data_IF_033856347491
#
_entry.id   IF_033856347491
#
_cell.length_a   1.000
_cell.length_b   1.000
_cell.length_c   1.000
_cell.angle_alpha   90.00
_cell.angle_beta   90.00
_cell.angle_gamma   90.00
#
_symmetry.space_group_name_H-M   'P 1'
#
loop_
_entity.id
_entity.type
_entity.pdbx_description
1 polymer ?
#
# COMPACT_ATOMS: atom_id res chain seq x y z
N UNK A 1 -33.92 5.43 -39.94
CA UNK A 1 -33.83 7.02 -39.85
C UNK A 1 -33.39 7.70 -38.26
N UNK A 2 -34.17 6.61 -36.88
CA UNK A 2 -34.15 7.38 -35.36
C UNK A 2 -32.69 6.75 -35.01
N UNK A 3 -31.96 5.82 -35.50
CA UNK A 3 -30.69 5.60 -35.20
C UNK A 3 -29.55 6.75 -35.85
N UNK A 4 -29.64 7.50 -36.38
CA UNK A 4 -28.67 8.24 -36.78
C UNK A 4 -28.26 10.04 -36.11
N UNK A 5 -29.94 10.19 -35.70
CA UNK A 5 -30.08 11.08 -34.57
C UNK A 5 -29.42 10.86 -33.75
N UNK A 6 -29.65 9.85 -32.79
CA UNK A 6 -28.54 9.45 -31.36
C UNK A 6 -27.19 9.72 -31.45
N UNK A 7 -26.55 8.72 -32.76
CA UNK A 7 -25.19 9.33 -32.90
C UNK A 7 -24.49 10.44 -32.90
N UNK A 8 -25.40 11.14 -33.40
CA UNK A 8 -24.94 12.51 -33.62
C UNK A 8 -24.72 13.66 -32.25
N UNK A 9 -25.81 12.78 -31.12
CA UNK A 9 -25.89 13.65 -29.93
C UNK A 9 -24.74 13.24 -29.45
N UNK A 10 -24.10 12.48 -29.41
CA UNK A 10 -22.99 11.52 -28.48
C UNK A 10 -21.60 11.90 -29.11
N UNK A 11 -21.56 12.23 -30.68
CA UNK A 11 -20.21 13.11 -30.36
C UNK A 11 -20.22 14.28 -30.68
N UNK A 12 -20.81 15.21 -29.80
CA UNK A 12 -21.18 16.45 -29.48
C UNK A 12 -20.72 16.84 -28.33
N UNK A 13 -20.61 15.78 -27.55
CA UNK A 13 -20.48 15.95 -25.91
C UNK A 13 -18.90 15.50 -25.78
N UNK A 14 -17.95 15.26 -26.86
CA UNK A 14 -16.25 14.95 -26.37
C UNK A 14 -15.90 16.43 -26.59
N UNK A 15 -16.42 17.66 -27.05
CA UNK A 15 -14.97 19.07 -27.94
C UNK A 15 -15.55 19.14 -26.49
N UNK A 16 -14.16 19.65 -26.06
CA UNK A 16 -13.66 21.17 -25.16
C UNK A 16 -13.88 22.24 -25.76
N UNK A 17 -14.57 22.79 -25.53
CA UNK A 17 -14.80 24.49 -25.61
C UNK A 17 -14.56 25.34 -24.78
N UNK A 18 -13.29 26.03 -25.19
CA UNK A 18 -12.71 27.37 -24.13
C UNK A 18 -13.32 28.34 -24.74
N UNK A 19 -14.47 28.59 -23.46
CA UNK A 19 -15.23 30.04 -23.68
C UNK A 19 -15.16 31.49 -22.92
N UNK A 20 -15.20 32.71 -23.74
CA UNK A 20 -14.90 33.73 -22.89
C UNK A 20 -16.19 34.07 -21.76
N UNK A 21 -15.72 35.05 -21.12
CA UNK A 21 -16.89 34.83 -20.02
C UNK A 21 -18.08 35.92 -20.11
N UNK A 22 -18.68 36.27 -21.20
CA UNK A 22 -19.55 36.94 -22.00
C UNK A 22 -20.83 36.53 -22.43
N UNK A 23 -20.90 35.36 -23.09
CA UNK A 23 -21.73 35.13 -23.62
C UNK A 23 -22.44 33.70 -22.77
N UNK A 24 -22.21 33.04 -21.34
CA UNK A 24 -22.98 32.09 -20.94
C UNK A 24 -24.23 32.35 -20.20
N UNK A 25 -24.05 33.62 -20.35
CA UNK A 25 -25.81 33.64 -19.27
C UNK A 25 -27.28 33.52 -20.23
N UNK A 26 -26.81 33.76 -21.69
CA UNK A 26 -28.06 33.73 -22.90
C UNK A 26 -27.78 32.49 -23.20
N UNK A 27 -27.01 31.50 -22.91
CA UNK A 27 -26.78 29.65 -23.40
C UNK A 27 -27.79 29.02 -22.32
N UNK A 28 -27.27 29.21 -20.93
CA UNK A 28 -27.49 28.61 -19.66
C UNK A 28 -29.12 28.78 -19.72
N UNK A 29 -29.82 30.04 -20.34
CA UNK A 29 -31.50 29.49 -20.58
C UNK A 29 -32.05 28.83 -21.51
N UNK A 30 -31.21 28.82 -22.83
CA UNK A 30 -31.03 27.51 -23.90
C UNK A 30 -31.11 26.34 -23.33
N UNK A 31 -29.82 25.91 -22.80
CA UNK A 31 -29.94 24.56 -22.44
C UNK A 31 -30.62 23.85 -21.44
N UNK A 32 -31.22 24.94 -20.20
CA UNK A 32 -32.52 25.01 -19.34
C UNK A 32 -33.64 24.23 -19.87
N UNK A 33 -33.97 25.30 -20.64
CA UNK A 33 -35.01 24.57 -21.73
C UNK A 33 -35.04 23.32 -22.64
N UNK A 34 -33.26 23.51 -23.14
CA UNK A 34 -33.58 21.91 -23.69
C UNK A 34 -33.42 21.01 -22.75
N UNK A 35 -33.08 20.85 -21.77
CA UNK A 35 -32.92 20.19 -20.56
C UNK A 35 -34.49 19.69 -20.45
N UNK A 36 -35.26 20.41 -19.88
CA UNK A 36 -37.21 20.31 -19.69
C UNK A 36 -37.85 19.85 -20.69
N UNK A 37 -37.33 20.05 -21.63
CA UNK A 37 -37.65 19.27 -23.06
C UNK A 37 -37.55 17.81 -23.31
N UNK A 38 -35.76 17.37 -23.08
CA UNK A 38 -35.78 16.25 -23.27
C UNK A 38 -36.11 15.24 -21.87
N UNK A 39 -36.33 15.95 -21.07
CA UNK A 39 -36.70 15.12 -19.50
C UNK A 39 -38.63 14.79 -20.00
N UNK A 40 -39.05 16.06 -20.41
CA UNK A 40 -40.45 15.43 -20.90
C UNK A 40 -40.63 14.68 -21.75
N UNK A 41 -39.93 14.60 -22.98
CA UNK A 41 -39.65 13.64 -24.33
C UNK A 41 -39.38 12.53 -23.37
N UNK A 42 -38.39 12.12 -22.97
CA UNK A 42 -37.98 10.50 -21.99
C UNK A 42 -38.84 10.08 -21.20
N UNK A 43 -39.79 10.95 -20.38
CA UNK A 43 -41.38 10.72 -18.97
C UNK A 43 -42.18 10.51 -20.32
N UNK A 44 -42.68 10.97 -21.52
CA UNK A 44 -43.45 10.85 -22.25
C UNK A 44 -43.25 9.65 -23.28
N UNK A 45 -41.46 8.92 -23.56
CA UNK A 45 -41.48 7.34 -24.40
C UNK A 45 -41.94 6.71 -23.01
N UNK A 46 -41.37 6.53 -21.96
CA UNK A 46 -41.22 5.65 -20.87
C UNK A 46 -43.10 5.81 -20.75
N UNK A 47 -44.13 6.41 -21.02
CA UNK A 47 -45.50 5.72 -20.75
C UNK A 47 -45.82 5.00 -22.00
N UNK A 48 -45.37 5.20 -23.39
CA UNK A 48 -45.91 4.60 -24.38
C UNK A 48 -44.79 3.67 -24.62
N UNK A 49 -43.92 3.44 -23.55
CA UNK A 49 -42.68 2.08 -23.78
C UNK A 49 -43.67 1.19 -22.82
N UNK A 50 -44.38 1.04 -22.08
CA UNK A 50 -44.74 -0.33 -21.12
C UNK A 50 -46.00 -1.16 -22.03
N UNK A 51 -46.12 -0.46 -23.05
CA UNK A 51 -47.23 -1.39 -24.47
C UNK A 51 -46.42 -1.63 -25.21
N UNK A 52 -45.04 -2.23 -24.93
CA UNK A 52 -43.80 -3.10 -26.54
C UNK A 52 -43.45 -3.96 -25.84
N UNK A 53 -42.95 -5.22 -26.94
CA UNK A 53 -42.57 -6.60 -26.59
C UNK A 53 -40.53 -6.32 -25.88
N UNK A 54 -40.71 -6.99 -25.14
CA UNK A 54 -39.51 -7.44 -24.53
C UNK A 54 -38.25 -7.16 -24.85
N UNK A 55 -38.24 -6.95 -25.66
CA UNK A 55 -36.45 -6.47 -26.91
C UNK A 55 -35.77 -5.42 -26.31
N UNK A 56 -36.98 -4.34 -26.58
CA UNK A 56 -37.01 -2.74 -26.12
C UNK A 56 -36.87 -2.38 -25.03
N UNK A 57 -36.91 -3.08 -23.96
CA UNK A 57 -37.09 -2.55 -22.31
C UNK A 57 -35.55 -3.25 -22.49
N UNK A 58 -35.16 -3.85 -22.84
CA UNK A 58 -33.40 -4.44 -23.03
C UNK A 58 -32.77 -3.25 -22.74
N UNK A 59 -33.05 -2.29 -23.74
CA UNK A 59 -32.05 -1.34 -24.65
C UNK A 59 -32.46 0.05 -23.79
N UNK A 60 -33.61 0.26 -23.23
CA UNK A 60 -33.88 1.39 -22.25
C UNK A 60 -33.10 1.20 -20.87
N UNK A 61 -33.16 0.34 -20.25
CA UNK A 61 -32.56 -0.11 -19.16
C UNK A 61 -31.02 -0.06 -19.14
N UNK A 62 -29.96 -0.26 -20.50
CA UNK A 62 -28.68 0.06 -20.81
C UNK A 62 -28.41 1.52 -21.09
N UNK A 63 -29.33 2.37 -21.55
CA UNK A 63 -29.20 3.87 -21.63
C UNK A 63 -29.55 4.59 -20.28
N UNK A 64 -30.51 3.97 -19.33
CA UNK A 64 -30.77 4.47 -18.56
C UNK A 64 -29.34 4.04 -17.27
N UNK A 65 -28.68 3.37 -17.40
CA UNK A 65 -27.79 3.15 -16.09
C UNK A 65 -26.32 3.47 -16.86
N UNK A 66 -26.46 4.49 -18.09
CA UNK A 66 -25.33 5.00 -18.50
C UNK A 66 -25.16 6.52 -18.35
N UNK A 67 -26.37 7.49 -17.84
CA UNK A 67 -26.60 8.22 -17.41
C UNK A 67 -26.27 9.06 -15.77
N UNK A 68 -25.80 8.56 -15.37
CA UNK A 68 -24.93 8.52 -14.21
C UNK A 68 -23.87 9.97 -14.80
N UNK A 69 -24.51 11.13 -14.60
CA UNK A 69 -23.75 12.50 -14.97
C UNK A 69 -22.93 12.45 -13.42
N UNK A 70 -21.37 12.18 -14.15
CA UNK A 70 -20.30 12.17 -12.75
C UNK A 70 -20.62 13.63 -12.70
N UNK A 71 -20.94 14.36 -11.70
CA UNK A 71 -20.55 15.51 -10.89
C UNK A 71 -19.30 15.56 -10.59
N UNK A 72 -18.15 16.09 -10.88
CA UNK A 72 -16.90 16.15 -10.89
C UNK A 72 -16.61 16.84 -9.32
N UNK A 73 -16.00 16.37 -8.55
CA UNK A 73 -15.95 15.90 -7.25
C UNK A 73 -14.57 16.54 -6.97
N UNK A 74 -13.57 17.20 -8.21
CA UNK A 74 -12.27 18.01 -7.68
C UNK A 74 -12.92 19.29 -7.62
N UNK A 75 -12.01 19.98 -6.60
CA UNK A 75 -12.26 21.25 -5.59
C UNK A 75 -13.04 20.99 -4.65
N UNK A 76 -13.87 19.86 -4.25
CA UNK A 76 -14.57 20.08 -2.99
C UNK A 76 -14.55 18.40 -2.27
N UNK A 77 -14.87 19.24 -1.23
CA UNK A 77 -14.94 17.81 0.19
C UNK A 77 -16.11 16.74 -0.46
N UNK A 78 -15.24 15.60 0.08
CA UNK A 78 -16.46 14.33 -0.38
C UNK A 78 -16.41 13.91 1.14
N UNK A 79 -17.30 12.99 0.92
CA UNK A 79 -17.78 12.44 2.50
C UNK A 79 -18.11 11.02 1.64
N UNK A 80 -17.30 9.97 2.67
CA UNK A 80 -16.60 8.88 2.56
C UNK A 80 -16.66 7.96 4.21
N UNK A 81 -16.53 6.65 3.74
CA UNK A 81 -16.49 5.86 4.88
C UNK A 81 -14.90 5.58 5.12
N UNK A 82 -14.15 5.71 6.40
CA UNK A 82 -13.23 5.44 7.09
C UNK A 82 -13.09 4.65 8.19
N UNK A 83 -11.82 3.90 8.33
CA UNK A 83 -11.56 2.96 9.80
C UNK A 83 -10.33 4.07 10.65
N UNK A 84 -11.29 4.76 11.25
CA UNK A 84 -10.67 5.74 12.16
C UNK A 84 -10.10 4.89 13.40
N UNK A 85 -9.10 5.10 13.75
CA UNK A 85 -8.50 4.92 15.09
C UNK A 85 -8.25 6.06 15.97
N UNK A 86 -9.84 6.59 17.16
CA UNK A 86 -9.79 7.27 17.74
C UNK A 86 -8.27 7.51 18.82
N UNK A 87 -8.46 6.43 19.69
CA UNK A 87 -7.20 6.13 20.47
C UNK A 87 -6.51 5.12 20.85
N UNK A 88 -5.51 5.24 21.49
CA UNK A 88 -4.40 3.76 21.29
C UNK A 88 -5.11 2.94 21.74
N UNK A 89 -4.80 1.22 21.42
CA UNK A 89 -5.52 0.38 21.98
C UNK A 89 -6.79 -0.13 21.75
N UNK A 90 -7.44 0.44 21.58
CA UNK A 90 -8.81 0.49 20.78
C UNK A 90 -8.79 -0.09 19.49
N UNK A 91 -10.39 -0.84 19.29
CA UNK A 91 -10.67 -1.08 17.49
C UNK A 91 -10.76 0.04 16.99
N UNK A 92 -10.88 0.19 15.53
CA UNK A 92 -11.01 0.66 14.50
C UNK A 92 -12.50 1.21 14.64
N UNK A 93 -13.28 2.92 14.66
CA UNK A 93 -14.38 2.76 14.08
C UNK A 93 -14.70 3.04 12.71
N UNK A 94 -15.63 2.11 11.98
CA UNK A 94 -16.04 2.93 11.11
C UNK A 94 -17.12 4.30 11.01
N UNK A 95 -16.16 5.11 10.91
CA UNK A 95 -16.90 6.51 10.43
C UNK A 95 -17.56 7.14 9.10
N UNK A 96 -18.18 7.89 8.62
CA UNK A 96 -18.28 8.61 7.63
C UNK A 96 -17.47 10.16 7.93
N UNK A 97 -16.48 10.16 7.17
CA UNK A 97 -15.07 11.28 7.32
C UNK A 97 -15.51 12.32 5.99
N UNK A 98 -15.12 13.57 6.16
CA UNK A 98 -15.08 14.56 5.55
C UNK A 98 -13.45 14.38 4.81
N UNK A 99 -12.94 14.14 3.15
CA UNK A 99 -11.74 14.51 2.83
C UNK A 99 -11.89 15.74 2.00
N UNK A 100 -10.74 16.39 2.14
CA UNK A 100 -10.90 18.23 1.43
C UNK A 100 -10.38 17.73 0.07
N UNK A 101 -10.26 18.62 -0.69
CA UNK A 101 -9.41 18.68 -1.92
C UNK A 101 -7.90 19.00 -1.88
N UNK A 102 -7.28 18.13 -2.95
CA UNK A 102 -5.70 18.19 -2.64
C UNK A 102 -5.48 19.86 -3.19
N UNK A 103 -4.12 20.01 -2.25
CA UNK A 103 -3.35 21.45 -2.58
C UNK A 103 -2.67 21.01 -3.15
N UNK A 104 -1.88 22.06 -3.84
CA UNK A 104 -0.75 22.50 -4.38
C UNK A 104 0.46 21.07 -4.27
N UNK A 105 0.32 20.14 -5.38
CA UNK A 105 1.62 19.21 -5.14
C UNK A 105 0.71 17.85 -4.32
N UNK A 106 -0.15 18.16 -4.12
CA UNK A 106 -1.11 17.15 -3.49
C UNK A 106 -2.19 15.39 -4.65
N UNK A 107 -1.93 14.86 -4.32
CA UNK A 107 -3.22 13.91 -5.17
C UNK A 107 -4.17 13.40 -4.15
N UNK A 108 -5.80 13.56 -4.29
CA UNK A 108 -6.70 12.71 -3.97
C UNK A 108 -6.95 11.63 -4.38
N UNK A 109 -6.92 10.40 -4.18
CA UNK A 109 -6.98 8.83 -4.55
C UNK A 109 -8.09 8.35 -3.80
N UNK A 110 -9.00 7.92 -4.87
CA UNK A 110 -9.65 6.75 -4.55
C UNK A 110 -9.64 5.28 -4.45
N UNK A 111 -9.52 4.99 -3.24
CA UNK A 111 -8.70 3.49 -2.58
C UNK A 111 -9.68 2.56 -3.17
N UNK A 112 -8.91 1.39 -3.47
CA UNK A 112 -10.01 0.71 -4.33
C UNK A 112 -9.87 -1.19 -3.18
N UNK A 113 -8.41 -1.08 -2.55
CA UNK A 113 -8.08 -2.01 -1.78
C UNK A 113 -6.66 -1.26 -1.19
N UNK A 114 -6.59 -2.18 0.01
CA UNK A 114 -5.54 -2.10 0.83
C UNK A 114 -5.16 -2.86 2.02
N UNK A 115 -3.67 -3.51 1.86
CA UNK A 115 -3.48 -4.12 3.06
C UNK A 115 -3.60 -3.90 4.35
N UNK A 116 -3.69 -5.03 4.89
CA UNK A 116 -3.51 -4.92 6.69
C UNK A 116 -2.27 -5.25 6.86
N UNK A 117 -1.20 -4.60 7.89
CA UNK A 117 0.41 -5.01 7.99
C UNK A 117 0.73 -4.69 9.71
N UNK A 118 1.44 -5.05 9.84
CA UNK A 118 1.98 -5.13 11.40
C UNK A 118 2.44 -3.70 11.74
N UNK A 119 2.99 -2.75 11.19
CA UNK A 119 3.10 -1.10 11.44
C UNK A 119 1.69 -0.67 11.76
N UNK A 120 0.71 -0.99 11.07
CA UNK A 120 -0.62 -0.03 11.83
C UNK A 120 -1.28 -0.53 12.58
N UNK A 121 -0.67 -1.72 13.09
CA UNK A 121 -1.23 -2.63 14.50
C UNK A 121 -0.18 -2.31 15.47
N UNK A 122 1.62 -2.20 15.34
CA UNK A 122 2.49 -1.51 16.08
C UNK A 122 1.61 0.33 16.26
N UNK A 123 1.22 0.69 15.33
CA UNK A 123 0.82 2.44 15.87
C UNK A 123 -0.37 2.48 16.39
N UNK A 124 -1.67 1.73 16.23
CA UNK A 124 -2.99 1.19 16.82
C UNK A 124 -2.70 0.81 18.09
N UNK A 125 -1.90 0.17 18.47
CA UNK A 125 -1.30 -0.23 20.12
C UNK A 125 -0.63 0.36 20.69
N UNK A 126 0.04 1.62 20.12
CA UNK A 126 0.11 3.09 21.21
C UNK A 126 1.55 2.82 21.48
N UNK A 127 2.44 1.89 20.74
CA UNK A 127 3.85 1.65 20.29
C UNK A 127 4.50 2.59 20.20
N UNK A 128 4.02 2.88 18.83
CA UNK A 128 4.51 3.74 17.77
C UNK A 128 5.29 4.86 18.32
N UNK A 129 6.05 5.68 18.64
CA UNK A 129 6.84 6.86 19.16
C UNK A 129 5.98 8.14 18.29
N UNK A 130 6.15 7.93 17.25
CA UNK A 130 5.25 8.73 16.02
C UNK A 130 4.02 8.27 15.63
N UNK A 131 2.79 7.17 17.15
CA UNK A 131 1.71 7.28 17.04
C UNK A 131 1.04 9.18 17.24
N UNK A 132 0.18 9.21 17.00
CA UNK A 132 -0.80 10.32 16.81
C UNK A 132 -2.77 9.80 16.76
N UNK A 133 -3.04 10.41 17.72
CA UNK A 133 -4.36 10.39 17.86
C UNK A 133 -5.02 11.32 17.55
N UNK A 134 -6.96 11.51 17.27
CA UNK A 134 -7.07 10.43 15.69
C UNK A 134 -6.58 10.42 14.50
N UNK A 135 -6.59 9.25 14.29
CA UNK A 135 -5.73 9.01 12.95
C UNK A 135 -6.62 8.31 12.19
N UNK A 136 -6.37 8.47 10.88
CA UNK A 136 -7.04 7.22 9.45
C UNK A 136 -5.47 6.07 8.96
N UNK A 137 -5.17 5.08 9.66
CA UNK A 137 -4.01 4.30 9.53
C UNK A 137 -3.90 3.73 8.11
N UNK A 138 -3.36 2.78 7.66
CA UNK A 138 -3.10 2.21 6.39
C UNK A 138 -2.00 2.95 5.41
N UNK A 139 -1.31 2.16 4.95
CA UNK A 139 -0.05 2.38 4.34
C UNK A 139 0.15 1.74 2.71
N UNK A 140 -0.38 0.33 2.50
CA UNK A 140 -0.36 -0.38 1.81
C UNK A 140 -1.65 -0.38 0.81
N UNK A 141 -2.04 0.42 0.36
CA UNK A 141 -3.03 0.90 -1.01
C UNK A 141 -2.99 0.95 -2.17
N UNK A 142 -3.83 0.87 -3.08
CA UNK A 142 -4.13 0.71 -4.10
C UNK A 142 -5.21 1.33 -5.03
N UNK A 143 -5.44 2.59 -5.28
CA UNK A 143 -6.30 3.58 -5.87
C UNK A 143 -6.09 3.60 -7.09
N UNK A 144 -7.48 4.66 -7.76
CA UNK A 144 -7.21 5.58 -8.77
C UNK A 144 -7.54 6.74 -8.26
N UNK A 145 -6.53 7.64 -9.08
CA UNK A 145 -6.49 9.07 -8.77
C UNK A 145 -8.00 9.91 -9.22
N UNK A 146 -8.39 10.46 -8.52
CA UNK A 146 -9.98 11.29 -8.11
C UNK A 146 -9.11 13.09 -8.73
N UNK A 147 -8.76 13.41 -8.15
CA UNK A 147 -8.48 15.25 -8.59
C UNK A 147 -6.71 15.26 -8.30
N UNK A 148 -6.09 16.05 -8.79
CA UNK A 148 -4.82 16.90 -8.40
C UNK A 148 -4.89 18.06 -8.06
N UNK A 149 -3.80 18.43 -7.10
CA UNK A 149 -3.74 20.04 -6.84
C UNK A 149 -2.47 20.61 -8.09
N UNK A 150 -2.08 21.99 -8.06
CA UNK A 150 -1.71 22.86 -8.70
C UNK A 150 0.15 22.08 -8.93
N UNK A 151 0.37 21.86 -9.95
CA UNK A 151 1.87 21.33 -9.88
C UNK A 151 2.23 19.83 -9.99
N UNK A 152 0.68 19.28 -9.74
CA UNK A 152 1.46 18.01 -9.95
C UNK A 152 1.34 17.39 -11.60
N UNK A 153 2.52 16.88 -11.64
CA UNK A 153 3.05 16.44 -13.45
C UNK A 153 2.80 14.84 -13.62
N UNK A 154 3.00 14.41 -12.42
CA UNK A 154 3.80 12.59 -12.47
C UNK A 154 2.37 11.71 -13.06
N UNK A 155 1.06 12.23 -12.22
CA UNK A 155 -0.60 11.80 -12.73
C UNK A 155 -1.63 12.54 -12.98
N UNK A 156 -2.38 11.77 -13.74
CA UNK A 156 -3.98 12.67 -13.67
C UNK A 156 -4.87 11.66 -13.23
N UNK A 157 -6.22 12.53 -13.00
CA UNK A 157 -7.14 11.72 -12.88
C UNK A 157 -7.48 10.61 -13.90
N UNK A 158 -7.90 9.36 -13.26
CA UNK A 158 -8.29 8.17 -13.61
C UNK A 158 -6.94 7.08 -13.51
N UNK A 159 -5.96 7.62 -13.35
CA UNK A 159 -4.45 7.22 -13.76
C UNK A 159 -4.33 6.26 -12.57
N UNK A 160 -4.41 4.58 -12.17
CA UNK A 160 -4.37 3.58 -11.16
C UNK A 160 -2.78 3.83 -10.61
N UNK A 161 -2.75 4.16 -9.43
CA UNK A 161 -1.64 4.54 -8.33
C UNK A 161 -1.80 3.09 -6.93
N UNK A 162 -0.44 3.67 -6.82
CA UNK A 162 0.02 2.97 -5.22
C UNK A 162 0.33 4.10 -4.16
N UNK A 163 -0.01 4.23 -3.34
CA UNK A 163 0.91 5.31 -2.40
C UNK A 163 2.06 4.57 -1.72
N UNK A 164 2.86 5.35 -1.02
CA UNK A 164 4.32 5.25 -1.08
C UNK A 164 4.66 5.80 0.39
N UNK A 165 4.87 5.19 1.25
CA UNK A 165 5.24 5.60 2.72
C UNK A 165 6.80 6.16 2.56
N UNK A 166 7.31 5.51 1.66
CA UNK A 166 8.71 6.08 1.49
C UNK A 166 8.78 6.99 0.58
N UNK A 167 8.54 8.30 0.36
CA UNK A 167 8.57 9.22 -0.76
C UNK A 167 10.05 9.28 -1.44
N UNK A 168 9.64 9.54 -2.69
CA UNK A 168 10.81 10.09 -3.22
C UNK A 168 10.92 11.63 -4.02
N UNK A 169 11.74 12.22 -3.95
CA UNK A 169 11.14 13.83 -4.45
C UNK A 169 12.36 13.90 -6.00
N UNK A 170 13.02 12.65 -5.99
CA UNK A 170 14.61 12.92 -7.07
C UNK A 170 15.05 13.68 -6.98
N UNK A 171 14.81 14.88 -6.02
CA UNK A 171 16.10 16.14 -5.84
C UNK A 171 16.70 16.24 -5.07
N UNK A 172 16.25 15.45 -4.11
CA UNK A 172 17.14 15.69 -2.72
C UNK A 172 18.60 15.05 -2.53
N UNK A 173 19.35 15.20 -2.11
CA UNK A 173 20.23 14.70 -1.17
C UNK A 173 20.50 12.73 -1.70
N UNK A 174 19.48 12.72 -0.03
CA UNK A 174 18.91 11.58 -0.24
C UNK A 174 18.51 10.73 -1.17
N UNK A 175 17.99 11.38 -2.04
CA UNK A 175 16.97 10.71 -3.14
C UNK A 175 17.90 10.59 -4.38
N UNK A 176 18.90 11.44 -4.60
CA UNK A 176 20.12 11.26 -5.33
C UNK A 176 21.52 10.03 -4.67
N UNK A 177 21.54 9.78 -3.86
CA UNK A 177 22.84 9.11 -3.28
C UNK A 177 22.29 7.55 -3.25
N UNK A 178 22.86 6.84 -3.93
CA UNK A 178 23.04 5.78 -4.62
C UNK A 178 22.51 4.78 -3.02
N UNK A 179 23.56 4.81 -1.85
CA UNK A 179 23.19 4.09 -0.58
C UNK A 179 22.17 4.32 0.16
N UNK A 180 21.43 4.61 -0.18
CA UNK A 180 19.62 5.60 0.53
C UNK A 180 18.88 5.91 -0.50
N UNK A 181 17.51 5.09 0.24
CA UNK A 181 16.07 5.44 0.01
C UNK A 181 15.15 6.01 0.63
N UNK A 182 15.93 6.90 1.50
CA UNK A 182 15.34 8.00 2.76
C UNK A 182 15.13 9.48 2.47
N UNK A 183 14.24 9.79 1.34
CA UNK A 183 13.85 11.41 1.14
C UNK A 183 13.60 12.02 2.15
N UNK A 184 14.33 12.70 2.62
CA UNK A 184 13.48 13.68 3.63
C UNK A 184 13.08 14.91 3.42
N UNK A 185 12.61 15.35 2.20
CA UNK A 185 11.82 16.64 1.85
C UNK A 185 10.49 16.59 2.96
N UNK A 186 9.97 15.49 3.63
CA UNK A 186 8.56 15.69 4.04
C UNK A 186 8.88 14.31 5.23
N UNK A 187 9.87 13.90 5.53
CA UNK A 187 9.69 13.14 6.75
C UNK A 187 9.35 14.11 8.23
N UNK A 188 9.34 15.11 8.35
CA UNK A 188 10.04 16.15 9.36
C UNK A 188 8.00 15.93 9.45
N UNK A 189 7.40 16.47 8.49
CA UNK A 189 5.87 16.32 8.51
C UNK A 189 4.92 15.08 8.70
N UNK A 190 5.87 14.08 8.10
CA UNK A 190 5.14 12.60 7.75
C UNK A 190 4.86 11.95 9.56
N UNK A 191 6.22 12.32 10.11
CA UNK A 191 5.92 11.78 11.52
C UNK A 191 5.32 12.40 12.46
N UNK A 192 4.95 13.72 11.75
CA UNK A 192 3.77 14.63 12.57
C UNK A 192 2.35 14.56 12.42
N UNK A 193 2.01 13.40 11.50
CA UNK A 193 1.12 13.26 10.88
C UNK A 193 0.03 13.93 10.50
N UNK A 194 0.99 15.03 9.55
CA UNK A 194 0.28 16.31 8.93
C UNK A 194 0.77 16.12 7.70
N UNK A 195 0.55 16.89 6.76
CA UNK A 195 0.97 17.46 5.44
C UNK A 195 1.82 18.42 5.69
N UNK A 196 2.92 18.85 4.74
CA UNK A 196 3.87 19.61 4.37
C UNK A 196 3.85 21.09 5.02
N UNK A 197 2.23 21.64 4.71
CA UNK A 197 2.18 22.47 5.24
C UNK A 197 1.46 22.74 6.97
N UNK A 198 1.95 21.91 7.77
CA UNK A 198 1.22 21.62 8.76
C UNK A 198 -0.13 21.45 8.92
N UNK A 199 -0.97 21.02 7.97
CA UNK A 199 -2.76 21.15 8.07
C UNK A 199 -3.15 19.70 7.88
N UNK A 200 -4.13 19.07 7.96
CA UNK A 200 -4.81 18.12 7.58
C UNK A 200 -5.45 18.00 6.58
N UNK A 201 -6.06 16.45 6.23
CA UNK A 201 -7.55 16.69 4.93
C UNK A 201 -8.35 15.91 5.59
N UNK A 202 -8.37 15.37 6.83
CA UNK A 202 -9.48 14.71 7.31
C UNK A 202 -9.87 15.02 8.11
N UNK A 203 -11.21 15.54 8.52
CA UNK A 203 -12.09 15.70 9.13
C UNK A 203 -13.25 14.81 9.52
N UNK A 204 -14.02 14.64 11.04
CA UNK A 204 -14.73 13.00 11.52
C UNK A 204 -15.29 13.96 12.53
N UNK A 205 -16.88 14.41 12.83
CA UNK A 205 -17.67 14.70 13.76
C UNK A 205 -16.99 16.01 14.56
N UNK A 206 -16.84 17.36 13.52
CA UNK A 206 -15.46 17.90 13.69
C UNK A 206 -14.97 17.98 14.55
N UNK A 207 -14.11 17.29 14.22
CA UNK A 207 -12.57 17.02 14.97
C UNK A 207 -11.72 16.96 13.59
N UNK A 208 -10.77 17.34 13.73
CA UNK A 208 -9.34 16.80 12.64
C UNK A 208 -9.07 15.76 12.95
N UNK A 209 -8.83 14.73 11.56
CA UNK A 209 -7.47 13.63 11.75
C UNK A 209 -6.54 13.81 11.18
N UNK A 210 -5.58 12.91 12.58
CA UNK A 210 -4.02 12.83 11.37
C UNK A 210 -4.15 11.73 10.30
N UNK A 211 -3.01 12.25 9.49
CA UNK A 211 -2.40 11.44 8.40
C UNK A 211 -1.51 10.20 9.05
N UNK A 212 -1.73 9.42 8.10
CA UNK A 212 -0.36 8.04 8.88
C UNK A 212 0.58 7.76 7.68
N UNK A 213 1.55 7.76 7.96
CA UNK A 213 3.07 7.63 6.78
C UNK A 213 2.72 8.35 5.54
N UNK A 214 1.64 9.70 5.76
CA UNK A 214 1.59 10.19 4.19
C UNK A 214 0.99 9.06 3.79
N UNK A 215 -0.09 8.77 3.47
CA UNK A 215 -0.70 7.85 3.15
C UNK A 215 -2.02 7.60 3.28
N UNK A 216 -2.72 6.65 4.53
CA UNK A 216 -3.93 6.82 5.77
C UNK A 216 -4.82 5.87 4.04
N UNK A 217 -4.64 4.97 4.19
CA UNK A 217 -5.05 4.03 3.03
C UNK A 217 -6.61 3.27 3.77
N UNK A 218 -6.83 3.48 4.90
CA UNK A 218 -7.76 2.40 5.50
C UNK A 218 -9.52 3.99 5.54
N UNK A 219 -9.48 4.15 4.08
CA UNK A 219 -10.58 5.14 3.83
C UNK A 219 -10.68 5.36 2.49
N UNK A 220 -12.10 5.61 2.00
CA UNK A 220 -12.24 5.72 0.36
C UNK A 220 -11.68 6.44 -0.20
N UNK A 221 -11.72 7.69 0.46
CA UNK A 221 -10.15 8.66 -0.08
C UNK A 221 -9.39 8.71 0.73
N UNK A 222 -8.15 9.26 0.11
CA UNK A 222 -6.87 9.43 0.76
C UNK A 222 -6.39 11.00 0.12
N UNK A 223 -5.59 11.95 0.53
CA UNK A 223 -5.04 12.96 -0.17
C UNK A 223 -3.46 12.83 0.10
N UNK A 224 -2.07 12.12 -0.69
CA UNK A 224 -1.14 12.11 0.00
C UNK A 224 -0.26 13.10 -1.41
N UNK A 225 0.77 12.99 -0.67
CA UNK A 225 2.02 13.77 -1.61
C UNK A 225 2.28 13.22 -2.99
N UNK A 226 2.35 14.58 -4.44
CA UNK A 226 2.83 13.67 -5.28
C UNK A 226 4.06 12.69 -5.33
N UNK A 227 5.12 13.01 -4.27
CA UNK A 227 6.44 12.55 -4.55
C UNK A 227 6.09 10.87 -3.35
N UNK A 228 4.58 10.39 -3.01
CA UNK A 228 4.73 9.46 -2.04
C UNK A 228 3.70 8.73 -3.20
N UNK A 229 3.56 8.81 -4.23
CA UNK A 229 2.69 7.92 -5.12
C UNK A 229 3.72 7.64 -6.31
N UNK A 230 3.02 6.38 -6.60
CA UNK A 230 3.50 5.90 -8.51
C UNK A 230 2.68 5.64 -9.21
N UNK A 231 2.54 6.26 -10.43
CA UNK A 231 1.67 5.70 -11.42
C UNK A 231 1.89 3.58 -11.89
N UNK A 232 0.87 3.16 -11.81
CA UNK A 232 1.21 1.83 -12.03
C UNK A 232 0.30 1.24 -13.02
N UNK A 233 0.54 0.56 -14.09
CA UNK A 233 -0.39 0.04 -15.59
C UNK A 233 -1.62 -0.13 -14.94
N UNK A 234 -2.85 0.19 -15.88
CA UNK A 234 -4.27 0.07 -15.93
C UNK A 234 -4.36 -1.35 -15.61
N UNK A 235 -3.72 -1.95 -16.35
CA UNK A 235 -4.20 -3.95 -16.51
C UNK A 235 -3.79 -4.47 -15.09
N UNK A 236 -2.86 -3.80 -14.13
CA UNK A 236 -2.11 -4.30 -12.75
C UNK A 236 -3.57 -3.97 -11.80
N UNK A 237 -3.86 -5.56 -11.06
CA UNK A 237 -4.84 -5.50 -10.26
C UNK A 237 -4.55 -5.07 -9.16
N UNK A 238 -5.06 -3.75 -8.79
CA UNK A 238 -4.92 -3.06 -7.53
C UNK A 238 -4.66 -3.39 -6.03
N UNK A 239 -5.64 -4.60 -5.84
CA UNK A 239 -6.14 -5.71 -4.51
C UNK A 239 -4.41 -6.78 -4.34
N UNK A 240 -3.66 -6.37 -5.47
CA UNK A 240 -2.01 -7.28 -5.13
C UNK A 240 -1.42 -6.87 -5.43
N UNK A 241 -1.49 -5.21 -6.23
CA UNK A 241 0.07 -4.59 -6.36
C UNK A 241 0.01 -3.98 -5.48
N UNK A 242 -0.81 -3.42 -4.49
CA UNK A 242 -1.19 -2.75 -2.91
C UNK A 242 0.09 -2.86 -1.98
N UNK A 243 0.46 -4.19 -2.69
CA UNK A 243 1.45 -5.46 -1.30
C UNK A 243 3.05 -4.02 -1.73
N UNK A 244 3.23 -3.82 -2.81
CA UNK A 244 3.95 -3.63 -2.93
C UNK A 244 4.42 -2.07 -2.83
N UNK A 245 3.12 -1.40 -1.71
CA UNK A 245 3.45 -0.67 -0.94
C UNK A 245 4.34 -0.29 0.00
N UNK A 246 4.30 -1.31 0.34
CA UNK A 246 5.82 -1.89 1.64
C UNK A 246 5.78 -3.71 2.15
N UNK A 247 5.22 -4.20 2.61
CA UNK A 247 5.42 -5.54 3.01
C UNK A 247 6.68 -6.36 2.32
N UNK A 248 6.19 -6.23 0.87
CA UNK A 248 6.87 -7.31 -0.17
C UNK A 248 8.49 -6.53 -0.85
N UNK A 249 7.59 -5.62 -1.42
CA UNK A 249 9.15 -4.51 -1.72
C UNK A 249 10.02 -4.77 -0.30
N UNK A 250 9.66 -4.61 0.75
CA UNK A 250 10.72 -4.72 2.21
C UNK A 250 11.25 -5.50 1.98
N UNK A 251 10.71 -7.01 2.07
CA UNK A 251 11.60 -8.00 2.63
C UNK A 251 12.02 -8.22 1.10
N UNK A 252 11.43 -7.90 -0.46
CA UNK A 252 12.38 -8.76 -1.65
C UNK A 252 13.31 -7.72 -1.48
N UNK A 253 13.44 -7.04 -1.39
CA UNK A 253 14.68 -6.01 -1.70
C UNK A 253 15.53 -5.91 -0.58
N UNK A 254 15.30 -5.96 1.24
CA UNK A 254 16.26 -6.63 2.32
C UNK A 254 17.21 -8.16 1.74
N UNK A 255 16.67 -9.18 0.89
CA UNK A 255 17.92 -10.27 0.26
C UNK A 255 18.60 -9.12 -1.15
N UNK A 256 17.80 -8.64 -1.99
CA UNK A 256 18.35 -7.95 -3.30
C UNK A 256 19.52 -6.97 -3.03
N UNK A 257 19.24 -6.25 -2.28
CA UNK A 257 19.57 -4.66 -2.31
C UNK A 257 20.43 -4.54 -0.82
N UNK A 258 20.10 -4.60 0.16
CA UNK A 258 20.15 -4.33 1.20
C UNK A 258 21.62 -5.58 1.70
N UNK A 259 20.95 -6.96 1.86
CA UNK A 259 21.76 -8.24 2.15
C UNK A 259 22.85 -7.99 1.00
N UNK A 260 22.18 -8.07 -0.50
CA UNK A 260 22.72 -8.07 -2.00
C UNK A 260 23.30 -9.94 -1.68
N UNK A 261 22.55 -10.83 -1.43
CA UNK A 261 22.61 -12.30 -1.29
C UNK A 261 23.57 -12.37 -2.76
N UNK A 262 24.22 -13.58 -2.80
CA UNK A 262 25.40 -14.17 -3.21
C UNK A 262 24.53 -15.59 -3.61
N UNK A 263 24.66 -16.01 -5.03
CA UNK A 263 24.57 -17.21 -5.35
C UNK A 263 24.80 -18.01 -4.86
N UNK A 264 24.84 -19.57 -4.00
CA UNK A 264 25.32 -20.87 -3.46
C UNK A 264 25.34 -20.01 -1.72
N UNK A 265 24.45 -18.87 -1.36
CA UNK A 265 24.85 -18.85 0.38
C UNK A 265 23.59 -19.75 0.59
N UNK A 266 23.73 -19.71 2.20
CA UNK A 266 22.99 -20.15 2.99
C UNK A 266 22.47 -18.95 4.37
N UNK A 267 21.78 -18.80 4.07
CA UNK A 267 20.31 -18.03 4.24
C UNK A 267 19.33 -18.25 5.49
N UNK A 268 19.20 -17.24 6.72
CA UNK A 268 18.47 -17.96 7.55
C UNK A 268 17.20 -16.31 7.86
N UNK A 269 16.08 -16.79 7.36
CA UNK A 269 14.69 -15.86 8.23
C UNK A 269 14.28 -16.31 9.57
N UNK A 270 14.45 -14.91 9.94
CA UNK A 270 13.41 -15.25 11.34
C UNK A 270 12.50 -14.49 11.10
N UNK A 271 11.32 -14.97 11.57
CA UNK A 271 9.59 -15.15 10.88
C UNK A 271 9.13 -15.13 10.13
N UNK A 272 8.13 -16.13 9.46
CA UNK A 272 7.68 -16.64 8.34
C UNK A 272 6.40 -15.92 7.74
N UNK A 273 6.13 -14.51 8.06
CA UNK A 273 4.54 -13.45 7.53
C UNK A 273 5.33 -12.76 6.56
N UNK A 274 4.45 -12.32 5.93
CA UNK A 274 4.72 -11.63 5.01
C UNK A 274 6.26 -10.68 4.15
N UNK A 275 6.58 -10.30 5.14
CA UNK A 275 7.80 -9.75 5.21
C UNK A 275 8.68 -10.98 5.20
N UNK A 276 9.09 -11.68 5.92
CA UNK A 276 9.73 -12.61 5.96
C UNK A 276 10.05 -13.94 4.37
N UNK A 277 8.49 -14.39 4.61
CA UNK A 277 8.33 -14.69 2.34
C UNK A 277 8.83 -14.03 1.59
N UNK A 278 8.79 -12.48 1.33
CA UNK A 278 9.36 -11.71 0.86
C UNK A 278 10.82 -11.48 0.64
N UNK A 279 11.28 -11.81 1.55
CA UNK A 279 13.11 -12.02 1.93
C UNK A 279 13.08 -13.26 1.28
N UNK A 280 12.22 -14.66 1.33
CA UNK A 280 12.70 -15.87 0.94
C UNK A 280 12.78 -16.26 -0.37
N UNK A 281 11.52 -15.22 -0.75
CA UNK A 281 11.72 -14.88 -2.44
C UNK A 281 12.84 -14.38 -3.02
N UNK A 282 12.82 -13.31 -2.60
CA UNK A 282 14.44 -12.31 -2.82
C UNK A 282 15.75 -13.68 -2.52
N UNK A 283 16.17 -14.17 -1.31
CA UNK A 283 16.54 -15.06 -1.54
C UNK A 283 16.95 -16.16 -2.58
N UNK A 284 15.93 -16.81 -3.21
CA UNK A 284 15.68 -18.13 -4.01
C UNK A 284 15.81 -16.72 -5.21
N UNK A 285 15.74 -16.05 -5.84
CA UNK A 285 15.93 -15.48 -6.75
C UNK A 285 17.32 -14.89 -7.00
N UNK A 286 17.88 -14.72 -5.97
CA UNK A 286 19.28 -14.36 -6.01
C UNK A 286 20.47 -15.81 -5.71
N UNK A 287 19.95 -16.57 -5.61
CA UNK A 287 20.24 -18.28 -6.11
C UNK A 287 20.78 -18.66 -4.73
N UNK A 288 20.42 -18.43 -3.54
CA UNK A 288 20.38 -19.27 -2.13
C UNK A 288 20.44 -20.29 -2.35
N UNK A 289 21.49 -20.95 -1.58
CA UNK A 289 21.48 -22.37 -1.74
C UNK A 289 20.69 -23.07 -0.34
N UNK A 290 21.40 -22.65 0.54
CA UNK A 290 19.78 -22.88 1.82
C UNK A 290 18.99 -21.86 1.70
N UNK A 291 17.90 -21.72 2.45
CA UNK A 291 17.03 -20.83 2.88
C UNK A 291 16.22 -21.39 4.06
N UNK A 292 16.81 -21.17 4.83
CA UNK A 292 16.15 -21.63 6.69
C UNK A 292 15.10 -20.75 7.18
N UNK A 293 13.67 -21.17 7.27
CA UNK A 293 12.42 -20.63 7.63
C UNK A 293 12.38 -20.83 9.26
N UNK A 294 12.63 -19.84 10.25
CA UNK A 294 12.21 -19.84 11.60
C UNK A 294 10.96 -19.13 12.05
N UNK A 295 10.32 -20.08 12.77
CA UNK A 295 8.25 -19.76 12.90
C UNK A 295 8.84 -20.49 13.80
N UNK A 296 7.71 -19.96 15.23
CA UNK A 296 6.93 -20.68 16.12
C UNK A 296 5.81 -21.45 16.06
N UNK A 297 4.90 -21.18 14.42
CA UNK A 297 4.18 -21.62 14.31
C UNK A 297 4.40 -22.32 13.01
N UNK A 298 4.47 -23.70 13.50
CA UNK A 298 4.52 -25.00 11.72
C UNK A 298 3.92 -24.85 10.98
N UNK A 299 2.22 -24.22 10.94
CA UNK A 299 1.59 -24.39 10.13
C UNK A 299 1.80 -23.21 8.81
N UNK A 300 2.79 -22.17 8.62
CA UNK A 300 3.91 -21.13 8.15
C UNK A 300 4.64 -22.37 7.17
N UNK A 301 5.00 -23.21 7.77
CA UNK A 301 5.89 -24.07 6.80
C UNK A 301 5.76 -24.61 5.52
N UNK A 302 4.27 -24.94 5.26
CA UNK A 302 4.01 -25.36 3.91
C UNK A 302 3.95 -24.06 2.99
N UNK A 303 2.89 -22.92 3.03
CA UNK A 303 3.32 -21.85 2.27
C UNK A 303 4.69 -21.75 2.38
N UNK A 304 5.53 -21.42 3.01
CA UNK A 304 6.83 -20.99 2.77
C UNK A 304 7.85 -21.50 1.74
N UNK A 305 7.02 -22.90 1.76
CA UNK A 305 8.10 -23.79 0.49
C UNK A 305 7.77 -22.99 -0.94
N UNK A 306 6.69 -22.43 -0.53
CA UNK A 306 6.47 -21.64 -1.95
C UNK A 306 6.99 -20.79 -2.50
N UNK A 307 7.70 -19.58 -1.56
CA UNK A 307 8.45 -18.65 -1.73
C UNK A 307 9.76 -19.27 -1.43
N UNK A 308 10.43 -20.71 -1.57
CA UNK A 308 11.54 -20.79 -1.27
C UNK A 308 12.44 -21.58 -0.16
N UNK A 309 11.83 -21.32 0.86
CA UNK A 309 12.55 -21.90 1.80
C UNK A 309 12.26 -23.34 1.69
N UNK A 310 13.23 -24.22 2.03
CA UNK A 310 13.45 -24.84 1.56
C UNK A 310 13.95 -25.97 3.24
N UNK A 311 14.55 -25.60 4.12
CA UNK A 311 14.80 -26.00 5.93
C UNK A 311 13.98 -25.19 6.62
N UNK A 312 13.14 -25.95 7.55
CA UNK A 312 12.46 -25.02 8.63
C UNK A 312 12.77 -25.19 9.91
N UNK A 313 13.26 -24.64 11.07
CA UNK A 313 13.59 -24.58 12.48
C UNK A 313 12.23 -23.94 13.24
N UNK A 314 11.57 -25.24 14.12
CA UNK A 314 11.32 -24.32 15.06
C UNK A 314 11.85 -24.58 16.73
N UNK A 315 11.92 -23.27 17.00
CA UNK A 315 12.82 -22.97 18.23
C UNK A 315 12.28 -23.50 19.35
N UNK A 316 11.01 -23.83 19.75
CA UNK A 316 10.27 -24.46 20.47
C UNK A 316 10.76 -26.17 20.84
N UNK A 317 11.56 -26.54 19.56
CA UNK A 317 11.34 -27.93 19.58
C UNK A 317 12.72 -28.31 20.29
N UNK A 318 13.98 -27.06 20.37
CA UNK A 318 15.30 -27.31 20.87
C UNK A 318 15.70 -26.70 22.21
N UNK A 319 16.06 -27.39 23.26
CA UNK A 319 16.70 -26.53 24.59
C UNK A 319 17.75 -25.59 24.44
N UNK A 320 18.68 -25.73 23.37
CA UNK A 320 19.45 -25.01 22.76
C UNK A 320 18.90 -23.46 22.53
N UNK A 321 19.65 -22.11 22.46
CA UNK A 321 19.66 -21.09 21.97
C UNK A 321 19.34 -21.19 20.33
N UNK A 322 18.36 -20.64 19.73
CA UNK A 322 17.82 -20.82 18.30
C UNK A 322 19.03 -20.57 17.23
N UNK A 323 20.43 -19.75 17.47
CA UNK A 323 21.38 -19.09 17.22
C UNK A 323 22.49 -20.61 17.33
N UNK A 324 22.65 -20.96 18.59
CA UNK A 324 23.70 -22.08 18.41
C UNK A 324 23.04 -23.65 17.30
N UNK A 325 21.35 -23.88 17.60
CA UNK A 325 20.97 -24.51 16.97
C UNK A 325 21.39 -24.45 15.43
N UNK A 326 21.36 -23.41 14.46
CA UNK A 326 21.48 -22.52 13.26
C UNK A 326 23.09 -22.75 12.71
N UNK A 327 24.04 -22.09 13.96
CA UNK A 327 25.54 -22.48 13.86
C UNK A 327 25.59 -23.73 13.87
N UNK A 328 24.94 -24.94 14.71
CA UNK A 328 25.57 -27.00 14.55
C UNK A 328 24.87 -26.89 13.40
N UNK A 329 23.90 -26.38 12.50
CA UNK A 329 23.38 -27.10 11.57
C UNK A 329 24.41 -26.93 10.17
N UNK A 330 24.97 -25.37 10.57
CA UNK A 330 25.70 -24.68 8.89
C UNK A 330 26.91 -24.13 9.05
N UNK A 331 27.65 -24.40 10.99
CA UNK A 331 29.23 -23.54 10.81
C UNK A 331 29.06 -22.11 10.74
N UNK A 332 27.50 -21.51 10.50
CA UNK A 332 27.51 -19.95 10.47
C UNK A 332 26.40 -19.70 9.61
N UNK A 333 25.61 -18.42 8.77
CA UNK A 333 25.14 -18.20 7.81
C UNK A 333 25.80 -17.58 7.23
N UNK A 334 25.53 -17.28 6.02
CA UNK A 334 25.86 -16.14 4.51
C UNK A 334 25.37 -14.79 5.71
N UNK A 335 24.29 -14.76 5.23
CA UNK A 335 22.89 -13.78 5.56
C UNK A 335 21.52 -14.33 6.59
N UNK A 336 21.02 -13.57 7.12
CA UNK A 336 20.55 -13.57 8.12
C UNK A 336 19.74 -12.64 8.15
N UNK A 337 18.42 -12.65 8.52
CA UNK A 337 16.96 -11.41 8.40
C UNK A 337 16.51 -11.94 9.66
N UNK A 338 15.98 -10.60 10.17
CA UNK A 338 14.86 -10.58 11.26
C UNK A 338 13.95 -9.98 10.82
N UNK A 339 12.68 -10.64 10.98
CA UNK A 339 11.35 -9.93 10.23
C UNK A 339 9.92 -9.84 11.56
N UNK A 340 10.58 -9.64 12.71
CA UNK A 340 9.40 -9.88 13.78
C UNK A 340 9.92 -8.86 14.48
N UNK A 341 10.97 -7.84 14.84
CA UNK A 341 10.32 -7.01 15.67
C UNK A 341 10.76 -7.33 16.89
N UNK A 342 12.05 -8.34 17.06
CA UNK A 342 12.15 -8.81 18.39
C UNK A 342 14.01 -8.21 18.87
N UNK A 343 14.20 -7.44 19.59
CA UNK A 343 15.50 -7.34 20.10
C UNK A 343 16.58 -8.46 20.09
N UNK A 344 15.95 -9.44 21.57
CA UNK A 344 16.67 -10.96 21.34
C UNK A 344 16.53 -11.81 20.11
N UNK A 345 15.84 -11.55 19.13
CA UNK A 345 16.45 -12.40 18.13
C UNK A 345 16.90 -11.38 16.76
N UNK A 346 16.93 -10.06 17.24
CA UNK A 346 17.70 -9.25 16.15
C UNK A 346 19.01 -10.11 16.61
N UNK A 347 19.68 -10.08 17.93
CA UNK A 347 20.55 -10.57 18.59
C UNK A 347 21.41 -11.94 17.88
N UNK A 348 19.95 -12.47 18.30
CA UNK A 348 20.39 -14.57 17.86
C UNK A 348 20.58 -14.36 15.98
N UNK A 349 20.11 -13.32 15.18
CA UNK A 349 20.17 -13.79 14.08
C UNK A 349 22.10 -12.93 13.43
N UNK A 350 22.60 -11.94 14.59
CA UNK A 350 23.88 -11.36 14.52
C UNK A 350 24.70 -12.86 14.65
N UNK A 351 24.39 -13.28 15.83
CA UNK A 351 25.09 -14.35 16.54
C UNK A 351 25.12 -15.50 15.51
N UNK A 352 24.16 -16.25 14.35
CA UNK A 352 24.04 -17.39 13.83
C UNK A 352 24.80 -16.98 12.42
N UNK A 353 25.20 -15.76 12.01
CA UNK A 353 26.21 -15.40 10.95
C UNK A 353 27.86 -15.65 11.34
N UNK A 354 28.36 -16.38 10.15
CA UNK A 354 29.60 -16.34 9.94
C UNK A 354 30.79 -15.25 10.50
N UNK A 355 31.29 -15.73 11.13
CA UNK A 355 32.64 -14.42 11.59
C UNK A 355 33.47 -14.16 10.25
N UNK A 356 33.39 -12.93 9.83
CA UNK A 356 34.31 -12.76 8.85
C UNK A 356 33.72 -11.82 7.85
N UNK A 357 31.91 -12.64 7.38
CA UNK A 357 31.63 -12.04 6.12
C UNK A 357 30.17 -12.15 6.49
N UNK A 358 29.66 -12.50 7.39
CA UNK A 358 28.23 -12.86 7.70
C UNK A 358 27.73 -11.73 7.70
N UNK A 359 26.37 -11.15 7.52
CA UNK A 359 25.28 -9.90 7.13
C UNK A 359 24.46 -10.46 8.06
N UNK A 360 23.58 -9.56 8.99
CA UNK A 360 22.38 -9.77 9.53
C UNK A 360 21.40 -8.23 9.34
N UNK A 361 20.57 -8.59 8.49
CA UNK A 361 19.81 -7.83 8.35
C UNK A 361 18.66 -7.73 9.27
N UNK A 362 18.07 -6.40 9.89
CA UNK A 362 17.13 -5.94 10.56
C UNK A 362 16.11 -5.62 9.86
N UNK A 363 14.54 -6.09 9.91
CA UNK A 363 13.68 -5.44 9.29
C UNK A 363 12.52 -5.45 9.97
N UNK A 364 12.40 -6.37 10.93
CA UNK A 364 11.30 -6.41 12.15
C UNK A 364 11.58 -4.42 12.69
N UNK A 365 9.99 -4.33 12.57
CA UNK A 365 10.53 -2.84 14.18
C UNK A 365 10.17 -3.17 15.49
N UNK A 366 10.54 -2.81 16.39
CA UNK A 366 10.67 -3.40 17.80
C UNK A 366 10.22 -2.13 18.69
N UNK A 367 9.52 -2.58 19.73
CA UNK A 367 8.99 -1.46 20.28
C UNK A 367 9.50 -0.30 20.97
N UNK A 368 8.95 0.76 20.87
CA UNK A 368 9.84 2.31 21.50
C UNK A 368 10.56 2.05 22.65
N UNK A 369 11.63 2.44 22.70
CA UNK A 369 12.59 2.42 23.93
C UNK A 369 13.18 1.10 23.98
N UNK A 370 12.83 0.04 23.21
CA UNK A 370 14.00 -0.99 23.20
C UNK A 370 15.26 -1.03 22.40
N UNK A 371 16.17 -1.44 22.56
CA UNK A 371 17.77 -1.61 22.93
C UNK A 371 18.41 -2.44 22.20
N UNK A 372 18.81 -2.61 20.88
CA UNK A 372 19.54 -3.46 20.77
C UNK A 372 21.15 -3.87 21.38
N UNK A 373 21.47 -4.72 21.85
CA UNK A 373 22.60 -5.40 22.72
C UNK A 373 23.38 -6.47 21.67
N UNK A 374 24.88 -6.14 21.39
CA UNK A 374 25.57 -7.18 21.30
C UNK A 374 27.12 -6.98 21.99
N UNK A 375 27.74 -8.27 22.01
CA UNK A 375 29.09 -8.41 22.60
C UNK A 375 30.07 -7.44 21.25
N UNK A 376 31.00 -6.60 21.49
CA UNK A 376 31.73 -5.83 20.47
C UNK A 376 32.25 -6.42 19.72
N UNK A 377 32.89 -7.87 20.13
CA UNK A 377 33.42 -8.86 19.38
C UNK A 377 32.73 -9.58 18.60
N UNK A 378 32.04 -10.14 18.18
CA UNK A 378 31.01 -10.39 17.38
C UNK A 378 30.81 -9.25 15.89
N UNK A 379 31.21 -7.99 16.07
CA UNK A 379 31.41 -6.81 15.03
C UNK A 379 32.80 -6.95 14.58
N UNK A 380 33.91 -6.80 15.84
CA UNK A 380 35.39 -6.70 15.62
C UNK A 380 35.82 -7.89 14.85
N UNK A 381 34.92 -8.98 14.87
CA UNK A 381 35.62 -10.55 14.22
C UNK A 381 34.58 -10.52 12.99
N UNK A 382 34.30 -9.23 12.68
CA UNK A 382 33.71 -9.03 10.87
C UNK A 382 32.53 -9.43 10.13
N UNK A 383 31.54 -9.53 11.72
CA UNK A 383 30.31 -9.68 11.03
C UNK A 383 29.79 -8.09 10.68
N UNK A 384 28.96 -8.10 10.31
CA UNK A 384 28.00 -7.01 9.55
C UNK A 384 26.71 -6.93 10.08
N UNK A 385 26.16 -6.01 10.90
CA UNK A 385 24.66 -5.18 11.16
C UNK A 385 24.18 -4.77 10.63
N UNK A 386 23.31 -4.56 9.58
CA UNK A 386 22.43 -4.00 8.75
C UNK A 386 20.92 -3.48 9.02
N UNK A 387 20.28 -2.63 8.85
CA UNK A 387 18.96 -1.97 8.58
C UNK A 387 18.26 -1.80 7.17
N UNK A 388 17.58 -2.40 7.09
CA UNK A 388 16.71 -1.91 6.00
C UNK A 388 15.09 -1.07 5.90
N UNK A 389 14.84 -0.15 5.09
CA UNK A 389 13.80 0.31 5.56
C UNK A 389 13.30 0.26 3.41
N UNK A 390 11.98 -0.42 3.23
CA UNK A 390 11.06 -0.48 1.80
C UNK A 390 12.30 -1.46 1.32
N UNK A 391 12.95 -1.82 1.64
CA UNK A 391 13.89 -2.98 1.23
C UNK A 391 15.19 -2.37 0.41
N UNK A 392 15.63 -1.11 0.55
CA UNK A 392 16.63 -0.17 -0.29
C UNK A 392 15.72 0.52 -1.48
N UNK A 393 14.93 0.11 -1.74
CA UNK A 393 14.51 0.77 -2.93
C UNK A 393 14.07 2.37 -3.01
N UNK A 394 14.20 2.84 -4.09
CA UNK A 394 14.29 3.84 -4.70
C UNK A 394 12.45 3.88 -4.87
N UNK A 395 11.85 4.33 -4.22
CA UNK A 395 9.81 3.78 -4.36
C UNK A 395 9.40 4.12 -5.54
N UNK A 396 9.78 5.37 -5.83
CA UNK A 396 8.92 5.97 -7.58
C UNK A 396 9.51 5.22 -8.28
N UNK A 397 10.41 4.78 -8.67
CA UNK A 397 11.40 4.66 -10.15
C UNK A 397 11.20 2.81 -9.43
N UNK A 398 10.87 2.19 -8.36
CA UNK A 398 11.25 0.86 -8.55
C UNK A 398 9.90 0.17 -8.03
N UNK A 399 9.29 0.22 -7.38
CA UNK A 399 7.80 0.13 -8.03
C UNK A 399 6.93 -0.14 -9.24
N UNK A 400 6.76 0.49 -10.11
CA UNK A 400 6.31 0.39 -11.35
C UNK A 400 6.99 -1.12 -11.69
N UNK A 401 8.54 -1.29 -11.78
CA UNK A 401 8.90 -2.16 -12.26
C UNK A 401 8.80 -3.46 -11.78
N UNK A 402 8.52 -3.25 -10.48
CA UNK A 402 8.05 -5.00 -9.50
C UNK A 402 6.42 -4.97 -10.12
N UNK A 403 5.72 -4.04 -10.44
CA UNK A 403 4.27 -3.97 -10.74
C UNK A 403 4.77 -5.28 -12.40
N UNK A 404 5.78 -4.63 -13.39
CA UNK A 404 5.88 -5.40 -14.31
C UNK A 404 6.12 -6.68 -14.31
N UNK A 405 7.06 -7.18 -12.88
CA UNK A 405 7.54 -8.37 -12.92
C UNK A 405 6.44 -9.15 -12.35
N UNK A 406 5.38 -8.62 -11.84
CA UNK A 406 4.41 -9.32 -11.40
C UNK A 406 3.64 -9.26 -12.33
N UNK A 407 3.09 -8.98 -13.66
CA UNK A 407 2.31 -8.59 -14.70
C UNK A 407 3.14 -9.84 -16.22
N UNK A 408 4.47 -10.39 -15.65
CA UNK A 408 5.79 -10.86 -15.83
C UNK A 408 5.19 -11.95 -15.18
N UNK A 409 4.76 -12.24 -14.74
CA UNK A 409 4.51 -13.67 -13.59
C UNK A 409 6.27 -14.38 -13.19
N UNK A 410 6.96 -13.03 -12.48
CA UNK A 410 8.28 -13.08 -11.85
C UNK A 410 7.87 -12.82 -10.85
N UNK A 411 7.23 -12.50 -10.15
CA UNK A 411 6.75 -11.77 -8.80
C UNK A 411 5.36 -12.10 -8.63
N UNK A 412 5.45 -13.58 -7.82
CA UNK A 412 4.20 -14.12 -7.61
C UNK A 412 3.11 -13.64 -6.17
N UNK A 413 2.88 -11.75 -6.59
CA UNK A 413 1.86 -11.33 -5.50
C UNK A 413 0.54 -11.80 -4.79
N UNK A 414 -0.10 -12.86 -5.49
CA UNK A 414 -1.64 -13.72 -5.28
C UNK A 414 -1.35 -14.68 -4.08
N UNK A 415 -0.15 -15.28 -4.19
CA UNK A 415 0.61 -16.15 -2.75
C UNK A 415 0.95 -15.37 -1.55
N UNK A 416 1.01 -13.96 -1.46
CA UNK A 416 0.58 -13.52 -0.92
C UNK A 416 -0.86 -12.93 0.17
N UNK A 417 -1.69 -13.13 -0.78
CA UNK A 417 -3.04 -13.02 -0.36
C UNK A 417 -3.67 -13.80 0.11
N UNK A 418 -4.12 -13.98 1.23
CA UNK A 418 -4.86 -15.25 2.09
C UNK A 418 -6.12 -14.72 2.54
N UNK A 419 -6.88 -13.44 2.90
CA UNK A 419 -7.89 -12.97 2.99
C UNK A 419 -8.32 -11.91 2.47
N UNK A 420 -9.68 -11.71 1.73
CA UNK A 420 -10.29 -10.45 1.38
C UNK A 420 -11.13 -10.08 2.19
N UNK A 421 -11.55 -9.07 2.97
CA UNK A 421 -12.58 -8.29 3.60
C UNK A 421 -12.91 -6.95 3.21
N UNK A 422 -14.39 -6.49 3.58
CA UNK A 422 -15.03 -5.49 3.07
C UNK A 422 -14.80 -4.57 4.08
N UNK A 423 -14.13 -3.44 4.65
CA UNK A 423 -14.08 -2.17 5.20
C UNK A 423 -14.50 -2.35 6.66
N UNK A 424 -15.50 -2.91 6.58
CA UNK A 424 -16.36 -2.58 7.71
C UNK A 424 -16.11 -3.87 8.50
N UNK A 425 -14.69 -5.38 8.37
CA UNK A 425 -14.75 -6.38 8.85
C UNK A 425 -13.25 -6.00 8.75
N UNK A 426 -12.75 -4.77 8.67
CA UNK A 426 -11.34 -4.48 9.29
C UNK A 426 -10.93 -5.27 10.44
N UNK A 427 -11.07 -5.06 11.89
CA UNK A 427 -10.99 -5.52 12.19
C UNK A 427 -10.89 -6.94 12.65
N UNK A 428 -11.46 -7.36 11.80
CA UNK A 428 -11.34 -9.00 11.87
C UNK A 428 -10.06 -9.06 10.63
N UNK A 429 -9.85 -8.36 9.82
CA UNK A 429 -8.00 -8.43 9.42
C UNK A 429 -7.03 -8.69 10.44
N UNK A 430 -7.49 -7.38 11.50
CA UNK A 430 -6.18 -7.34 12.69
C UNK A 430 -6.32 -8.47 13.35
N UNK A 431 -7.64 -9.25 13.30
CA UNK A 431 -7.39 -10.27 14.18
C UNK A 431 -6.46 -11.73 13.48
N UNK A 432 -7.21 -11.92 12.39
CA UNK A 432 -6.34 -12.68 12.04
C UNK A 432 -5.07 -12.91 11.35
N UNK A 433 -4.40 -11.27 11.57
CA UNK A 433 -3.22 -11.00 11.71
C UNK A 433 -2.40 -11.57 12.99
N UNK A 434 -2.75 -10.91 14.39
CA UNK A 434 -2.76 -11.00 15.12
C UNK A 434 -2.41 -12.86 15.94
N UNK A 435 -3.56 -13.63 15.03
CA UNK A 435 -3.52 -14.99 15.08
C UNK A 435 -2.42 -15.71 14.36
N UNK A 436 -2.05 -15.24 13.59
CA UNK A 436 -0.64 -15.57 12.89
C UNK A 436 -2.02 -16.58 11.44
N UNK A 437 -3.01 -16.39 11.33
CA UNK A 437 -3.35 -16.95 10.61
C UNK A 437 -3.71 -15.87 8.92
N UNK A 438 -3.46 -15.11 8.75
CA UNK A 438 -3.08 -14.28 7.76
C UNK A 438 -1.88 -14.37 7.13
N UNK A 439 -1.34 -13.84 6.08
CA UNK A 439 -0.20 -13.49 5.39
C UNK A 439 -0.28 -12.04 5.24
N UNK A 440 -1.24 -12.01 4.43
CA UNK A 440 -2.04 -10.54 4.52
C UNK A 440 -3.85 -10.78 3.77
N UNK A 441 -4.00 -9.85 4.76
CA UNK A 441 -5.69 -9.86 4.61
C UNK A 441 -5.83 -8.18 3.76
N UNK A 442 -6.73 -8.09 3.14
CA UNK A 442 -6.89 -7.23 1.67
C UNK A 442 -8.51 -6.82 2.25
N UNK A 443 -8.36 -5.48 2.51
CA UNK A 443 -9.73 -4.40 2.66
C UNK A 443 -10.08 -4.11 1.46
N UNK A 444 -11.27 -4.18 1.04
CA UNK A 444 -12.02 -3.92 -0.35
C UNK A 444 -12.94 -2.52 0.11
N UNK A 445 -12.82 -1.73 -0.46
CA UNK A 445 -13.77 -1.01 -0.42
C UNK A 445 -15.44 -0.71 -1.52
#
# INVERSE_FOLDING_TARGET
IPVVYIVLITSMFECDIYFSSMLILGYLRQIRYLYCNITSLITNYYILAESRPSSVRSLIYFISCSARVNMSTAGKVIKCLAAVAWEAGKPLSIEEIEVDPPKAGEVRVKILATGVCHTDAYTLSGKDPEGVFPVVLGHEGGGIVESVGEGVTSVKPGDHVVPLYVPQCKTCEYCLHPKTNLCQKVRATQGQGVMPDGTKRFRCKGKELYHFMGCSTFSEYTVVLEISLCKVPDAAPLDKVCLLGCGVTTGYGAALNTATVEPGSNCAIFGLGAVGLAVALGCKVAGAKRIIGIDINPAKFEIAKKFGVNEFVNPKDHEKPIQQVLVDMTEGLDYTFECIGNVNLMRAALEACHKGWGVSVIIGVAASGEEISTRPFQLVTGRTWKGTAFGGYKSRDSVPKLVEDYLNKKLPLDDFVTHNVPLKEINEAFHLMHTGQSIRAIVHF
#
